data_IF_358923551279
#
_entry.id   IF_358923551279
#
_cell.length_a   1.000
_cell.length_b   1.000
_cell.length_c   1.000
_cell.angle_alpha   90.00
_cell.angle_beta   90.00
_cell.angle_gamma   90.00
#
_symmetry.space_group_name_H-M   'P 1'
#
loop_
_entity.id
_entity.type
_entity.pdbx_description
1 polymer ?
#
# COMPACT_ATOMS: atom_id res chain seq x y z
N UNK A 1 7.01 49.21 15.23
CA UNK A 1 7.87 48.33 15.96
C UNK A 1 7.81 47.19 14.99
N UNK A 2 7.60 47.07 14.32
CA UNK A 2 8.78 47.24 12.51
C UNK A 2 10.01 46.67 12.49
N UNK A 3 10.11 45.72 11.53
CA UNK A 3 11.36 44.75 11.05
C UNK A 3 11.87 43.97 11.72
N UNK A 4 12.32 42.96 11.54
CA UNK A 4 12.51 41.91 10.32
C UNK A 4 12.02 40.98 10.08
N UNK A 5 11.96 39.77 8.98
CA UNK A 5 12.49 39.68 7.60
C UNK A 5 13.96 38.82 8.12
N UNK A 6 14.27 38.23 6.98
CA UNK A 6 13.95 37.13 5.67
C UNK A 6 15.04 36.35 5.38
N UNK A 7 14.87 35.90 4.42
CA UNK A 7 15.88 35.01 3.43
C UNK A 7 15.49 33.70 3.59
N UNK A 8 15.24 32.68 3.13
CA UNK A 8 16.42 31.88 1.72
C UNK A 8 15.14 31.57 0.73
N UNK A 9 15.59 31.72 -0.36
CA UNK A 9 14.55 31.09 -1.51
C UNK A 9 15.31 31.30 -3.51
N UNK A 10 15.31 30.74 -3.86
CA UNK A 10 15.73 30.75 -5.57
C UNK A 10 16.80 30.40 -5.82
N UNK A 11 17.71 29.48 -6.38
CA UNK A 11 19.21 29.32 -7.24
C UNK A 11 17.96 28.74 -8.65
N UNK A 12 17.85 29.53 -9.80
CA UNK A 12 17.17 29.32 -11.17
C UNK A 12 18.94 28.77 -11.89
N UNK A 13 18.99 27.62 -12.76
CA UNK A 13 18.90 27.98 -14.21
C UNK A 13 19.55 27.00 -14.97
N UNK A 14 18.61 25.90 -15.71
CA UNK A 14 19.33 26.23 -17.16
C UNK A 14 20.25 25.72 -17.60
N UNK A 15 19.96 24.24 -18.12
CA UNK A 15 20.89 23.54 -19.45
C UNK A 15 19.63 22.84 -20.45
N UNK A 16 18.94 22.98 -21.13
CA UNK A 16 19.27 22.73 -22.94
C UNK A 16 19.51 21.59 -23.38
N UNK A 17 17.94 21.48 -23.98
CA UNK A 17 17.80 20.15 -24.83
C UNK A 17 17.81 20.36 -26.29
N UNK A 18 18.85 20.16 -26.96
CA UNK A 18 19.14 19.57 -28.42
C UNK A 18 19.17 18.54 -28.83
N UNK A 19 18.64 18.34 -30.12
CA UNK A 19 18.86 16.82 -30.94
C UNK A 19 20.10 16.70 -31.52
N UNK A 20 20.44 14.93 -31.44
CA UNK A 20 19.80 14.44 -32.98
C UNK A 20 20.77 12.97 -32.68
N UNK A 21 19.96 12.34 -33.74
CA UNK A 21 20.19 11.26 -34.69
C UNK A 21 21.54 10.48 -34.79
N UNK A 22 21.61 9.21 -34.80
CA UNK A 22 22.39 7.96 -35.43
C UNK A 22 23.65 7.70 -35.04
N UNK A 23 23.64 6.83 -35.04
CA UNK A 23 25.29 5.71 -35.38
C UNK A 23 25.47 4.72 -34.40
N UNK A 24 25.42 2.99 -34.78
CA UNK A 24 26.01 2.27 -33.82
C UNK A 24 26.89 1.84 -34.22
N UNK A 25 27.84 0.87 -33.08
CA UNK A 25 28.72 0.07 -33.63
C UNK A 25 29.21 -0.61 -31.78
N UNK A 26 29.41 -1.88 -32.48
CA UNK A 26 29.98 -3.26 -31.38
C UNK A 26 29.30 -3.63 -29.73
N UNK A 27 29.18 -4.54 -29.81
CA UNK A 27 29.60 -5.65 -28.47
C UNK A 27 30.15 -5.12 -27.13
N UNK A 28 29.62 -5.56 -25.91
CA UNK A 28 29.63 -6.82 -25.48
C UNK A 28 28.65 -7.54 -24.68
N UNK A 29 27.98 -8.29 -24.26
CA UNK A 29 28.27 -9.97 -23.96
C UNK A 29 27.77 -10.72 -23.37
N UNK A 30 26.58 -11.04 -22.84
CA UNK A 30 26.27 -11.84 -21.63
C UNK A 30 24.91 -12.75 -22.03
N UNK A 31 25.31 -13.60 -22.51
CA UNK A 31 23.82 -15.13 -23.25
C UNK A 31 23.77 -15.67 -21.84
N UNK A 32 22.69 -15.23 -21.36
CA UNK A 32 22.21 -17.01 -20.59
C UNK A 32 21.27 -18.10 -21.60
N UNK A 33 21.64 -19.48 -21.23
CA UNK A 33 21.58 -20.46 -21.87
C UNK A 33 20.15 -20.97 -21.02
N UNK A 34 19.21 -21.17 -22.05
CA UNK A 34 18.33 -22.07 -22.30
C UNK A 34 18.16 -22.78 -22.56
N UNK A 35 18.50 -24.31 -21.84
CA UNK A 35 18.28 -25.76 -22.36
C UNK A 35 16.94 -25.98 -22.45
N UNK A 36 16.43 -26.72 -23.17
CA UNK A 36 15.16 -27.39 -24.37
C UNK A 36 15.17 -28.62 -24.20
N UNK A 37 15.03 -29.59 -23.98
CA UNK A 37 15.18 -31.21 -24.35
C UNK A 37 14.07 -31.38 -25.14
N UNK A 38 14.50 -31.96 -26.26
CA UNK A 38 13.38 -32.66 -27.24
C UNK A 38 13.56 -34.65 -26.99
N UNK A 39 12.63 -34.52 -27.31
CA UNK A 39 12.41 -36.30 -27.25
C UNK A 39 13.30 -37.27 -27.48
N UNK A 40 13.85 -38.26 -27.00
CA UNK A 40 14.71 -39.08 -27.55
C UNK A 40 14.16 -40.60 -28.44
N UNK A 41 14.54 -40.88 -29.07
CA UNK A 41 13.93 -42.05 -29.82
C UNK A 41 15.16 -43.36 -29.38
N UNK A 42 14.35 -44.58 -28.91
CA UNK A 42 15.13 -45.82 -29.07
C UNK A 42 14.35 -46.75 -29.89
N UNK A 43 15.36 -47.72 -30.92
CA UNK A 43 15.56 -48.48 -31.86
C UNK A 43 15.21 -49.71 -31.27
N UNK A 44 13.98 -50.73 -32.08
CA UNK A 44 13.61 -51.94 -31.95
C UNK A 44 14.18 -52.70 -32.19
N UNK A 45 14.52 -53.91 -31.01
CA UNK A 45 15.32 -55.39 -30.59
C UNK A 45 14.47 -55.99 -30.59
N UNK A 46 13.82 -56.89 -31.65
CA UNK A 46 12.87 -57.80 -31.43
C UNK A 46 13.23 -59.31 -30.75
N UNK A 47 12.49 -59.75 -30.15
CA UNK A 47 12.58 -60.97 -29.49
C UNK A 47 11.16 -61.43 -29.29
N UNK A 48 11.13 -62.88 -29.37
CA UNK A 48 9.51 -63.23 -29.26
C UNK A 48 9.00 -64.03 -27.94
N UNK A 49 7.64 -64.30 -27.37
CA UNK A 49 6.94 -65.48 -27.58
C UNK A 49 6.33 -65.46 -26.56
N UNK A 50 5.13 -65.45 -26.97
CA UNK A 50 3.45 -66.03 -26.74
C UNK A 50 3.28 -67.00 -25.05
N UNK A 51 2.30 -66.10 -24.56
CA UNK A 51 0.51 -67.14 -23.84
C UNK A 51 0.35 -66.48 -23.06
N UNK A 52 -0.72 -66.49 -22.50
CA UNK A 52 -2.07 -66.99 -21.76
C UNK A 52 -2.03 -66.94 -20.12
N UNK A 53 -3.05 -65.99 -20.76
CA UNK A 53 -3.71 -65.55 -19.32
C UNK A 53 -4.16 -66.21 -17.98
N UNK A 54 -4.70 -65.37 -16.87
CA UNK A 54 -5.32 -65.87 -15.61
C UNK A 54 -5.45 -65.09 -14.15
N UNK A 55 -6.41 -64.05 -14.32
CA UNK A 55 -7.11 -63.79 -12.91
C UNK A 55 -6.31 -63.08 -11.93
N UNK A 56 -7.07 -62.30 -11.39
CA UNK A 56 -6.87 -61.46 -10.00
C UNK A 56 -6.16 -61.31 -9.02
N UNK A 57 -5.96 -60.13 -7.80
CA UNK A 57 -5.01 -60.35 -7.07
C UNK A 57 -4.66 -58.80 -7.10
N UNK A 58 -5.17 -58.14 -6.42
CA UNK A 58 -4.04 -56.65 -6.15
C UNK A 58 -2.68 -56.61 -5.91
N UNK A 59 -1.74 -55.74 -6.26
CA UNK A 59 -0.18 -55.72 -5.72
C UNK A 59 0.17 -54.35 -5.65
N UNK A 60 0.28 -53.89 -4.25
CA UNK A 60 1.00 -52.89 -3.76
C UNK A 60 2.46 -53.16 -4.30
N UNK A 61 3.48 -52.32 -4.68
CA UNK A 61 4.76 -52.72 -5.27
C UNK A 61 5.44 -51.33 -4.71
N UNK A 62 6.45 -50.63 -3.82
CA UNK A 62 7.75 -51.19 -3.50
C UNK A 62 8.98 -51.15 -4.15
N UNK A 63 8.82 -49.99 -5.10
CA UNK A 63 9.78 -49.78 -6.21
C UNK A 63 11.51 -49.19 -5.65
N UNK A 64 11.96 -50.10 -5.29
CA UNK A 64 13.27 -49.89 -5.04
C UNK A 64 13.90 -49.77 -5.98
N UNK A 65 14.87 -48.58 -5.55
CA UNK A 65 16.04 -47.35 -6.05
C UNK A 65 17.30 -47.47 -5.51
N UNK A 66 17.92 -48.14 -6.00
CA UNK A 66 19.44 -47.89 -4.89
C UNK A 66 20.33 -47.01 -4.95
N UNK A 67 20.96 -46.36 -4.17
CA UNK A 67 21.79 -45.37 -3.65
C UNK A 67 22.84 -46.35 -3.25
N UNK A 68 24.16 -46.57 -4.03
CA UNK A 68 25.59 -47.01 -4.12
C UNK A 68 26.07 -46.07 -2.19
N UNK A 69 25.90 -46.12 -1.33
CA UNK A 69 27.21 -46.04 -0.62
C UNK A 69 27.62 -47.42 0.22
N UNK A 70 29.13 -47.63 -0.29
CA UNK A 70 29.84 -48.37 0.49
C UNK A 70 29.99 -48.31 1.59
N UNK A 71 29.99 -49.10 2.67
CA UNK A 71 30.99 -49.22 4.24
C UNK A 71 30.36 -48.61 4.97
N UNK A 72 28.88 -49.49 5.66
CA UNK A 72 28.72 -49.08 6.60
C UNK A 72 28.22 -50.64 7.14
N UNK A 73 29.33 -51.61 7.20
CA UNK A 73 28.99 -53.10 8.07
C UNK A 73 29.02 -53.04 9.78
N UNK A 74 27.75 -53.12 9.81
CA UNK A 74 27.64 -53.07 11.53
C UNK A 74 28.04 -54.62 11.98
N UNK A 75 29.29 -54.42 12.78
CA UNK A 75 29.53 -55.97 13.69
C UNK A 75 29.51 -55.63 15.10
N UNK A 76 28.85 -56.59 15.33
CA UNK A 76 28.44 -57.45 17.03
C UNK A 76 28.75 -58.52 17.54
N UNK A 77 29.51 -58.35 18.44
CA UNK A 77 29.99 -59.69 19.62
C UNK A 77 30.34 -61.21 18.23
N UNK A 78 31.84 -61.10 18.07
CA UNK A 78 32.76 -61.92 18.18
C UNK A 78 33.75 -62.20 19.39
N UNK A 79 34.18 -63.04 20.30
CA UNK A 79 34.44 -62.98 21.08
C UNK A 79 35.89 -64.14 21.21
N UNK A 80 37.12 -63.18 22.01
CA UNK A 80 37.86 -64.36 22.40
C UNK A 80 39.54 -64.48 21.31
N UNK A 81 40.36 -64.07 22.59
CA UNK A 81 42.05 -63.41 21.94
C UNK A 81 42.20 -62.34 21.27
N UNK A 82 43.16 -61.52 21.91
CA UNK A 82 44.46 -62.11 22.72
C UNK A 82 45.51 -61.41 22.22
N UNK A 83 45.84 -60.60 23.18
CA UNK A 83 47.65 -59.75 23.41
C UNK A 83 48.05 -59.56 22.04
N UNK A 84 48.48 -58.41 21.84
CA UNK A 84 49.68 -57.45 21.61
C UNK A 84 49.71 -56.18 21.80
N UNK A 85 50.37 -55.60 22.49
CA UNK A 85 50.71 -54.14 23.00
C UNK A 85 51.69 -53.62 21.85
N UNK A 86 51.71 -52.43 21.41
CA UNK A 86 52.57 -51.61 20.85
C UNK A 86 52.35 -50.44 20.70
N UNK A 87 51.69 -49.51 21.63
CA UNK A 87 52.00 -47.90 21.57
C UNK A 87 52.82 -47.48 20.56
N UNK A 88 52.45 -46.69 19.50
CA UNK A 88 53.44 -45.90 19.39
C UNK A 88 52.71 -44.22 19.23
N UNK A 89 53.46 -43.53 20.21
CA UNK A 89 52.64 -42.19 20.95
C UNK A 89 52.70 -41.29 20.05
N UNK A 90 51.14 -41.11 19.53
CA UNK A 90 50.53 -39.77 18.98
C UNK A 90 50.08 -39.08 20.41
N UNK A 91 50.95 -37.69 20.53
CA UNK A 91 50.70 -36.81 21.57
C UNK A 91 49.25 -36.17 21.91
N UNK A 92 48.49 -37.02 22.14
CA UNK A 92 47.30 -36.82 22.84
C UNK A 92 47.25 -36.14 24.25
N UNK A 93 46.75 -34.67 24.39
CA UNK A 93 47.18 -34.19 25.89
C UNK A 93 46.87 -34.95 26.97
N UNK A 94 46.68 -36.17 26.99
CA UNK A 94 45.86 -37.15 28.22
C UNK A 94 46.94 -36.82 29.02
N UNK A 95 46.48 -36.42 30.29
CA UNK A 95 47.96 -36.95 31.79
C UNK A 95 48.01 -37.98 31.64
N UNK A 96 49.35 -38.13 32.07
CA UNK A 96 49.91 -39.47 32.63
C UNK A 96 49.49 -40.49 34.09
N UNK A 97 48.29 -40.85 34.18
CA UNK A 97 47.54 -41.00 35.23
C UNK A 97 45.88 -41.55 35.07
N UNK A 98 45.69 -40.61 33.73
CA UNK A 98 44.22 -40.91 33.72
C UNK A 98 43.53 -42.30 33.25
N UNK A 99 42.28 -41.89 33.98
CA UNK A 99 41.73 -43.62 33.96
C UNK A 99 41.99 -44.58 35.20
N UNK A 100 42.76 -44.00 36.54
CA UNK A 100 42.97 -44.89 37.14
C UNK A 100 42.18 -44.71 38.30
N UNK A 101 41.58 -44.06 38.67
CA UNK A 101 40.56 -43.73 39.85
C UNK A 101 41.00 -42.34 40.55
N UNK A 102 42.29 -42.12 40.61
CA UNK A 102 42.83 -41.01 41.57
C UNK A 102 42.75 -39.88 40.51
N UNK A 103 42.59 -38.42 40.94
CA UNK A 103 42.88 -36.84 40.32
C UNK A 103 44.23 -36.62 40.59
N UNK A 104 45.23 -36.79 39.55
CA UNK A 104 47.09 -36.80 39.89
C UNK A 104 47.05 -34.87 39.01
N UNK A 105 48.29 -34.99 39.60
CA UNK A 105 48.69 -33.27 39.08
C UNK A 105 48.37 -33.21 37.77
N UNK A 106 47.37 -32.57 37.14
CA UNK A 106 47.20 -32.49 35.43
C UNK A 106 45.85 -32.69 35.12
N UNK A 107 45.29 -33.33 36.19
CA UNK A 107 43.95 -33.76 35.87
C UNK A 107 42.86 -32.50 36.48
N UNK A 108 41.64 -32.55 35.66
CA UNK A 108 40.68 -31.88 36.52
C UNK A 108 39.59 -33.00 36.97
N UNK A 109 39.75 -34.15 36.84
CA UNK A 109 38.99 -35.52 37.37
C UNK A 109 39.69 -36.76 37.08
N UNK A 110 38.93 -37.44 37.56
CA UNK A 110 39.19 -39.16 37.60
C UNK A 110 38.43 -39.57 37.74
N UNK A 111 37.48 -40.49 36.95
CA UNK A 111 36.37 -41.60 37.64
C UNK A 111 36.80 -43.24 37.41
N UNK A 112 37.99 -43.39 36.85
CA UNK A 112 38.74 -44.60 36.59
C UNK A 112 38.58 -44.79 35.36
N UNK A 113 37.91 -46.02 35.09
CA UNK A 113 37.34 -46.61 33.67
C UNK A 113 36.04 -46.04 33.29
N UNK A 114 35.73 -45.63 34.24
CA UNK A 114 33.94 -44.80 33.98
C UNK A 114 34.27 -43.35 33.36
N UNK A 115 35.81 -42.36 33.06
CA UNK A 115 35.87 -41.34 31.93
C UNK A 115 35.29 -41.59 31.04
N UNK A 116 34.29 -40.84 30.35
CA UNK A 116 33.87 -41.22 28.69
C UNK A 116 33.55 -39.63 27.92
N UNK A 117 33.54 -39.93 27.03
CA UNK A 117 33.66 -38.62 26.24
C UNK A 117 32.23 -37.41 26.70
N UNK A 118 31.25 -37.90 27.04
CA UNK A 118 29.72 -37.54 27.02
C UNK A 118 29.76 -37.27 28.43
N UNK A 119 30.70 -38.19 29.34
CA UNK A 119 30.56 -38.29 31.13
C UNK A 119 30.72 -36.72 31.68
N UNK A 120 30.91 -36.81 32.90
CA UNK A 120 31.01 -35.38 33.48
C UNK A 120 32.85 -35.60 33.86
N UNK A 121 33.62 -36.07 33.56
CA UNK A 121 35.17 -36.58 33.31
C UNK A 121 34.88 -37.28 32.13
N UNK A 122 35.57 -36.17 30.89
CA UNK A 122 36.30 -37.20 29.43
C UNK A 122 37.11 -37.77 29.61
N UNK A 123 37.37 -38.66 28.41
CA UNK A 123 38.40 -39.92 28.48
C UNK A 123 39.94 -38.97 28.12
N UNK A 124 39.96 -38.16 28.27
CA UNK A 124 41.15 -37.31 28.87
C UNK A 124 41.56 -36.42 29.86
N UNK A 125 40.58 -36.42 31.07
CA UNK A 125 40.75 -36.09 32.68
C UNK A 125 40.31 -35.07 32.44
N UNK A 126 39.86 -34.13 31.86
CA UNK A 126 39.30 -32.94 31.77
C UNK A 126 37.72 -33.11 32.10
N UNK A 127 37.05 -31.86 32.74
CA UNK A 127 35.83 -31.66 33.39
C UNK A 127 35.14 -31.35 31.98
N UNK A 128 33.43 -32.13 31.91
CA UNK A 128 33.23 -31.86 30.76
C UNK A 128 31.97 -29.96 30.96
N UNK A 129 32.46 -29.05 29.79
CA UNK A 129 31.63 -27.74 30.04
C UNK A 129 31.17 -27.54 28.90
N UNK A 130 29.96 -26.43 29.08
CA UNK A 130 29.43 -25.90 27.75
C UNK A 130 30.78 -25.09 27.35
N UNK A 131 30.74 -24.99 26.03
CA UNK A 131 31.42 -24.64 24.89
C UNK A 131 32.44 -25.19 24.60
N UNK A 132 32.81 -26.23 24.82
CA UNK A 132 33.96 -27.67 24.45
C UNK A 132 34.05 -28.11 23.30
N UNK A 133 33.12 -28.45 22.87
CA UNK A 133 32.71 -28.79 21.22
C UNK A 133 31.92 -30.45 21.58
N UNK A 134 31.79 -31.02 22.91
CA UNK A 134 31.12 -32.27 23.07
C UNK A 134 29.95 -32.09 24.45
N UNK A 135 28.63 -32.57 24.36
CA UNK A 135 27.58 -32.62 24.96
C UNK A 135 27.95 -33.80 25.63
N UNK A 136 27.77 -32.43 27.26
CA UNK A 136 28.16 -33.57 28.82
C UNK A 136 26.75 -33.57 29.34
N UNK A 137 26.84 -34.20 30.68
CA UNK A 137 25.85 -34.84 30.89
C UNK A 137 24.53 -33.79 31.42
N UNK A 138 23.45 -33.68 30.82
CA UNK A 138 22.87 -32.65 31.24
C UNK A 138 22.88 -31.33 30.47
N UNK A 139 23.63 -31.19 29.16
CA UNK A 139 23.81 -30.55 27.74
C UNK A 139 23.14 -30.82 26.88
N UNK A 140 21.96 -30.16 26.17
CA UNK A 140 21.39 -30.46 25.03
C UNK A 140 22.08 -30.25 23.83
N UNK A 141 22.81 -29.24 23.59
CA UNK A 141 23.74 -29.23 22.70
C UNK A 141 25.43 -28.47 23.21
N UNK A 142 25.78 -28.99 22.10
CA UNK A 142 27.36 -27.77 22.89
C UNK A 142 27.87 -27.53 21.32
N UNK A 143 28.52 -26.03 20.88
CA UNK A 143 29.12 -26.04 19.40
C UNK A 143 30.35 -25.89 19.54
N UNK A 144 31.08 -25.56 20.58
CA UNK A 144 32.60 -25.23 20.58
C UNK A 144 32.98 -23.72 21.44
N UNK A 145 32.29 -23.32 21.65
CA UNK A 145 32.28 -21.67 22.23
C UNK A 145 31.29 -21.56 23.42
N UNK A 146 31.04 -19.89 23.43
CA UNK A 146 30.84 -19.38 24.47
C UNK A 146 29.83 -17.63 24.18
N UNK A 147 29.34 -18.54 22.59
CA UNK A 147 27.95 -17.04 22.28
C UNK A 147 26.77 -17.26 22.55
N UNK A 148 25.63 -16.83 22.28
CA UNK A 148 24.57 -17.35 22.42
C UNK A 148 23.72 -17.33 21.48
N UNK A 149 23.87 -16.18 20.42
CA UNK A 149 23.35 -16.18 19.12
C UNK A 149 23.78 -17.50 18.00
N UNK A 150 23.83 -18.59 18.02
CA UNK A 150 24.61 -19.43 16.84
C UNK A 150 23.83 -20.65 17.39
N UNK A 151 24.43 -22.21 17.68
CA UNK A 151 24.02 -23.25 17.38
C UNK A 151 23.40 -23.62 19.00
N UNK A 152 24.43 -23.38 20.55
CA UNK A 152 23.67 -23.27 21.09
C UNK A 152 23.65 -22.04 22.04
N UNK A 153 22.80 -22.03 23.47
CA UNK A 153 23.48 -21.29 24.37
C UNK A 153 24.71 -21.11 25.29
N UNK A 154 24.70 -20.70 25.59
CA UNK A 154 26.26 -20.50 26.81
C UNK A 154 25.46 -20.90 28.01
N UNK A 155 24.21 -21.60 28.14
CA UNK A 155 23.64 -22.47 29.25
C UNK A 155 23.40 -24.08 28.91
N UNK A 156 23.92 -24.57 27.48
CA UNK A 156 24.50 -25.59 26.79
C UNK A 156 22.40 -25.87 26.64
N UNK A 157 21.88 -25.39 26.14
CA UNK A 157 20.21 -25.68 25.85
C UNK A 157 20.48 -25.09 24.37
N UNK A 158 19.68 -25.96 23.53
CA UNK A 158 19.08 -25.35 22.15
C UNK A 158 18.56 -24.68 22.21
N UNK A 159 19.03 -23.29 21.05
CA UNK A 159 18.33 -22.35 20.67
C UNK A 159 16.71 -22.45 20.15
N UNK A 160 15.59 -21.90 20.81
CA UNK A 160 14.42 -21.89 20.25
C UNK A 160 13.65 -20.48 20.69
N UNK A 161 12.92 -20.69 19.58
CA UNK A 161 11.86 -19.64 18.91
C UNK A 161 11.24 -19.52 20.83
N UNK A 162 10.79 -18.33 20.65
CA UNK A 162 10.33 -17.91 22.57
C UNK A 162 11.58 -17.72 23.62
N UNK A 163 12.68 -17.69 23.30
CA UNK A 163 13.86 -17.80 24.50
C UNK A 163 14.13 -16.27 24.95
N UNK A 164 14.01 -15.85 24.04
CA UNK A 164 14.13 -13.99 24.00
C UNK A 164 15.38 -13.76 23.50
N UNK A 165 15.81 -14.39 22.61
CA UNK A 165 17.13 -14.53 21.76
C UNK A 165 16.66 -14.32 20.54
N UNK A 166 17.15 -14.16 19.15
CA UNK A 166 16.95 -14.06 18.06
C UNK A 166 18.20 -14.50 17.56
N UNK A 167 18.23 -15.84 17.63
CA UNK A 167 19.39 -16.95 16.72
C UNK A 167 19.37 -17.66 15.41
N UNK A 168 19.85 -18.46 15.37
CA UNK A 168 19.66 -19.57 14.28
C UNK A 168 18.87 -19.22 13.42
N UNK A 169 18.60 -18.50 12.30
CA UNK A 169 17.78 -17.82 11.01
C UNK A 169 16.65 -17.47 11.56
N UNK A 170 15.73 -16.78 12.82
CA UNK A 170 14.97 -16.52 13.42
C UNK A 170 15.00 -14.39 12.85
N UNK A 171 13.84 -13.98 12.38
CA UNK A 171 13.98 -12.74 12.55
C UNK A 171 13.82 -12.05 13.48
N UNK A 172 12.78 -12.36 14.77
CA UNK A 172 12.05 -11.88 16.00
C UNK A 172 12.33 -12.73 16.91
N UNK A 173 12.67 -12.32 17.90
CA UNK A 173 12.08 -13.44 18.97
C UNK A 173 11.38 -12.35 20.23
N UNK A 174 10.38 -12.10 21.14
CA UNK A 174 9.77 -11.61 22.07
C UNK A 174 9.94 -12.60 23.26
N UNK A 175 10.43 -13.51 23.23
CA UNK A 175 10.58 -14.38 24.57
C UNK A 175 8.98 -15.13 24.74
N UNK A 176 8.63 -15.46 23.95
CA UNK A 176 7.14 -15.92 24.49
C UNK A 176 6.38 -16.72 22.98
N UNK A 177 5.14 -17.68 23.04
CA UNK A 177 5.31 -18.48 21.72
C UNK A 177 3.56 -18.47 21.59
N UNK A 178 3.22 -17.34 21.80
CA UNK A 178 1.97 -16.63 21.34
C UNK A 178 1.88 -16.16 19.68
N UNK A 179 1.23 -16.38 19.05
CA UNK A 179 0.89 -16.30 17.53
C UNK A 179 -0.12 -14.75 17.30
N UNK A 180 -0.58 -14.27 17.80
CA UNK A 180 -1.46 -13.30 18.43
C UNK A 180 -0.36 -12.10 18.22
N UNK A 181 0.35 -11.73 18.47
CA UNK A 181 1.47 -10.72 18.55
C UNK A 181 2.82 -10.54 17.33
N UNK A 182 3.27 -8.87 17.42
CA UNK A 182 4.48 -8.96 16.27
C UNK A 182 5.09 -10.33 16.33
N UNK A 183 5.38 -11.31 17.06
CA UNK A 183 6.49 -12.24 16.65
C UNK A 183 5.91 -13.90 17.30
N UNK A 184 5.24 -14.06 16.09
CA UNK A 184 4.74 -15.48 16.30
C UNK A 184 5.90 -16.52 16.44
N UNK A 185 4.74 -17.89 16.82
CA UNK A 185 5.83 -19.17 17.43
C UNK A 185 6.61 -19.64 16.64
N UNK A 186 6.88 -19.22 15.25
CA UNK A 186 7.60 -19.55 13.97
C UNK A 186 9.07 -18.81 14.21
N UNK A 187 8.95 -17.31 14.79
CA UNK A 187 9.82 -16.45 14.97
C UNK A 187 10.38 -15.70 13.71
N UNK A 188 9.21 -15.70 12.42
CA UNK A 188 8.96 -15.07 11.46
C UNK A 188 8.44 -13.74 12.09
N UNK A 189 8.45 -12.40 11.75
CA UNK A 189 7.68 -11.78 12.09
C UNK A 189 5.87 -11.19 11.70
N UNK A 190 5.33 -11.04 11.95
CA UNK A 190 4.08 -11.08 11.72
C UNK A 190 3.42 -10.32 10.39
N UNK A 191 2.82 -11.24 10.16
CA UNK A 191 2.26 -11.42 8.15
C UNK A 191 0.76 -11.17 7.99
N UNK A 192 0.13 -10.32 7.29
CA UNK A 192 -1.12 -10.48 6.78
C UNK A 192 -0.98 -12.03 5.82
N UNK A 193 -2.12 -12.82 6.73
CA UNK A 193 -2.44 -13.94 5.66
C UNK A 193 -1.79 -15.00 5.99
N UNK A 194 -0.86 -15.67 7.61
CA UNK A 194 -0.08 -16.09 7.80
C UNK A 194 -0.67 -17.38 8.93
N UNK A 195 -2.45 -16.46 9.17
CA UNK A 195 -3.13 -17.10 10.10
C UNK A 195 -3.83 -17.11 11.33
N UNK A 196 -3.08 -16.12 11.38
CA UNK A 196 -3.63 -15.03 13.05
C UNK A 196 -3.86 -13.80 12.74
N UNK A 197 -4.40 -13.41 13.27
CA UNK A 197 -4.56 -11.57 13.46
C UNK A 197 -3.89 -10.87 14.63
N UNK A 198 -2.56 -10.32 14.33
CA UNK A 198 -2.01 -10.23 15.65
C UNK A 198 -2.07 -8.87 16.44
N UNK A 199 -1.85 -8.48 17.64
CA UNK A 199 -2.68 -7.74 17.90
C UNK A 199 -1.67 -6.06 17.52
N UNK A 200 -2.10 -5.15 17.09
CA UNK A 200 -1.51 -3.77 16.94
C UNK A 200 -0.77 -3.95 15.44
N UNK A 201 -0.87 -5.16 14.76
CA UNK A 201 0.35 -5.02 14.02
C UNK A 201 -1.21 -5.05 12.72
N UNK A 202 -1.99 -5.56 12.53
CA UNK A 202 -2.98 -5.90 11.80
C UNK A 202 -4.49 -5.96 12.03
N UNK A 203 -5.61 -5.94 12.15
CA UNK A 203 -7.03 -5.61 11.97
C UNK A 203 -7.96 -7.57 11.67
N UNK A 204 -7.21 -8.08 10.56
CA UNK A 204 -7.59 -9.29 9.94
C UNK A 204 -6.76 -9.75 9.00
N UNK A 205 -6.62 -10.82 8.81
CA UNK A 205 -5.71 -11.91 8.41
C UNK A 205 -6.10 -12.74 7.15
N UNK A 206 -6.74 -12.04 6.06
CA UNK A 206 -7.73 -12.81 4.88
C UNK A 206 -6.29 -13.18 3.54
N UNK A 207 -5.32 -12.16 4.36
CA UNK A 207 -4.07 -12.54 3.38
C UNK A 207 -3.94 -11.51 1.62
N UNK A 208 -5.65 -10.97 1.50
CA UNK A 208 -5.92 -10.43 0.36
C UNK A 208 -6.70 -9.36 0.34
N UNK A 209 -7.72 -8.54 0.11
CA UNK A 209 -8.51 -7.89 0.12
C UNK A 209 -9.85 -8.80 -0.04
N UNK A 210 -10.76 -8.86 1.12
CA UNK A 210 -11.92 -9.77 0.83
C UNK A 210 -13.24 -8.26 1.10
N UNK A 211 -14.27 -8.59 1.19
CA UNK A 211 -15.42 -8.57 1.99
C UNK A 211 -15.55 -7.74 3.48
N UNK A 212 -14.37 -8.23 3.98
CA UNK A 212 -14.42 -7.54 5.69
C UNK A 212 -12.66 -7.21 5.76
N UNK A 213 -12.18 -7.54 4.88
CA UNK A 213 -10.56 -7.55 5.68
C UNK A 213 -9.96 -6.68 4.20
N UNK A 214 -9.27 -5.42 3.91
CA UNK A 214 -8.50 -5.38 2.99
C UNK A 214 -6.69 -5.98 2.60
N UNK A 215 -6.31 -5.23 1.43
CA UNK A 215 -5.28 -5.91 1.10
C UNK A 215 -3.73 -6.23 1.71
N UNK A 216 -3.94 -5.01 2.99
CA UNK A 216 -2.70 -4.58 3.66
C UNK A 216 -3.39 -5.02 5.21
N UNK A 217 -4.23 -6.00 5.56
CA UNK A 217 -4.91 -5.94 6.51
C UNK A 217 -5.59 -5.37 7.41
N UNK A 218 -5.79 -4.06 7.13
CA UNK A 218 -6.66 -3.13 7.70
C UNK A 218 -8.53 -3.63 7.50
N UNK A 219 -9.51 -3.46 8.55
CA UNK A 219 -10.67 -3.72 8.22
C UNK A 219 -11.43 -2.27 7.37
N UNK A 220 -11.87 -3.06 6.15
CA UNK A 220 -12.89 -2.44 4.91
C UNK A 220 -13.58 -0.89 6.13
N UNK A 221 -13.58 0.13 5.12
CA UNK A 221 -13.94 1.42 5.67
C UNK A 221 -13.74 2.51 4.99
N UNK A 222 -14.54 2.35 4.07
CA UNK A 222 -14.55 3.63 2.81
C UNK A 222 -14.19 4.99 3.45
N UNK A 223 -13.40 5.51 3.05
CA UNK A 223 -12.46 6.63 3.20
C UNK A 223 -11.31 6.08 4.73
N UNK A 224 -10.87 5.11 4.16
CA UNK A 224 -9.75 5.00 5.23
C UNK A 224 -8.16 5.06 4.01
N UNK A 225 -8.20 5.38 2.47
CA UNK A 225 -7.92 5.37 1.78
C UNK A 225 -6.98 3.83 0.83
N UNK A 226 -7.50 2.72 1.16
CA UNK A 226 -7.20 1.46 0.84
C UNK A 226 -8.47 0.57 -0.10
N UNK A 227 -8.57 1.13 -1.43
CA UNK A 227 -9.90 0.77 -1.88
C UNK A 227 -9.96 -0.98 -2.30
N UNK A 228 -11.14 -1.30 -1.88
CA UNK A 228 -11.46 -2.96 -1.64
C UNK A 228 -12.75 -2.54 -2.56
N UNK A 229 -12.69 -3.56 -4.10
CA UNK A 229 -13.70 -3.50 -4.93
C UNK A 229 -14.54 -5.20 -4.45
N UNK A 230 -13.68 -6.08 -3.35
CA UNK A 230 -14.34 -6.94 -3.05
C UNK A 230 -15.56 -6.73 -1.81
N UNK A 231 -15.16 -5.52 -1.41
CA UNK A 231 -16.44 -5.54 -0.07
C UNK A 231 -17.47 -4.06 -1.01
N UNK A 232 -17.51 -3.91 -2.20
CA UNK A 232 -17.93 -3.45 -3.24
C UNK A 232 -17.40 -1.79 -3.37
N UNK A 233 -16.42 -1.34 -3.19
CA UNK A 233 -15.78 -0.20 -3.33
C UNK A 233 -15.95 0.32 -4.81
N UNK A 234 -15.71 1.59 -4.98
CA UNK A 234 -15.05 1.57 -6.69
C UNK A 234 -13.86 2.36 -6.76
N UNK A 235 -14.10 3.07 -5.70
CA UNK A 235 -12.89 4.30 -5.44
C UNK A 235 -12.49 4.58 -3.88
N UNK A 236 -11.25 4.53 -3.31
CA UNK A 236 -11.24 5.07 -2.48
C UNK A 236 -10.10 6.96 -2.19
N UNK A 237 -10.42 7.61 -1.48
CA UNK A 237 -9.19 8.65 -1.65
C UNK A 237 -9.06 8.98 0.12
N UNK A 238 -9.27 8.60 0.96
CA UNK A 238 -8.76 8.46 2.56
C UNK A 238 -9.73 9.41 2.81
N UNK A 239 -10.62 10.06 2.24
CA UNK A 239 -11.53 10.58 3.15
C UNK A 239 -13.23 10.68 3.19
N UNK A 240 -14.32 11.61 3.53
CA UNK A 240 -15.68 11.08 3.38
C UNK A 240 -16.30 12.53 3.24
N UNK A 241 -15.78 13.02 1.93
CA UNK A 241 -16.17 14.43 1.52
C UNK A 241 -17.35 14.04 0.13
N UNK A 242 -17.97 14.32 0.07
CA UNK A 242 -19.02 13.98 -1.01
C UNK A 242 -18.68 14.78 -2.57
N UNK A 243 -17.95 15.88 -2.34
CA UNK A 243 -17.64 17.03 -3.38
C UNK A 243 -16.71 16.59 -3.68
N UNK A 244 -15.65 15.61 -4.23
CA UNK A 244 -14.81 15.40 -4.95
C UNK A 244 -15.14 14.35 -5.68
N UNK A 245 -14.16 13.81 -6.34
CA UNK A 245 -14.40 12.62 -7.61
C UNK A 245 -13.98 11.06 -6.41
N UNK A 246 -14.38 10.96 -5.41
CA UNK A 246 -14.85 9.61 -4.45
C UNK A 246 -15.64 10.34 -3.31
N UNK A 247 -16.77 10.43 -3.43
CA UNK A 247 -17.88 10.60 -2.30
C UNK A 247 -18.12 9.58 -1.38
N UNK A 248 -18.22 10.11 -0.10
CA UNK A 248 -17.99 9.30 1.09
C UNK A 248 -18.85 8.01 1.16
N UNK A 249 -19.35 7.41 0.20
CA UNK A 249 -20.14 6.47 -0.08
C UNK A 249 -19.43 5.49 -1.04
N UNK A 250 -18.07 5.75 -1.66
CA UNK A 250 -16.76 4.95 -2.40
C UNK A 250 -17.59 4.42 -3.36
N UNK A 251 -18.50 5.00 -4.31
CA UNK A 251 -18.86 5.21 -5.53
C UNK A 251 -18.67 5.88 -6.22
N UNK A 252 -17.75 5.95 -7.41
CA UNK A 252 -17.53 7.09 -8.27
C UNK A 252 -18.76 8.32 -8.55
N UNK A 253 -18.17 9.73 -8.08
CA UNK A 253 -18.93 10.27 -8.38
C UNK A 253 -19.99 10.93 -9.75
N UNK A 254 -21.13 10.59 -9.35
CA UNK A 254 -22.13 10.69 -10.24
C UNK A 254 -23.17 11.73 -10.64
N UNK A 255 -23.20 12.21 -11.84
CA UNK A 255 -24.24 13.47 -12.23
C UNK A 255 -25.59 12.91 -11.95
N UNK A 256 -26.20 14.37 -11.05
CA UNK A 256 -27.17 14.04 -11.14
C UNK A 256 -27.44 13.57 -9.69
N UNK A 257 -26.90 13.50 -8.49
CA UNK A 257 -27.23 12.98 -7.50
C UNK A 257 -27.31 14.00 -6.28
N UNK A 258 -26.76 15.35 -6.47
CA UNK A 258 -27.41 16.06 -5.71
C UNK A 258 -25.82 17.08 -5.63
N UNK A 259 -25.20 16.58 -5.07
CA UNK A 259 -23.21 17.01 -4.63
C UNK A 259 -22.35 17.46 -6.29
N UNK A 260 -21.61 18.68 -6.04
CA UNK A 260 -20.86 19.38 -7.33
C UNK A 260 -19.43 18.55 -6.94
N UNK A 261 -19.20 17.51 -7.76
CA UNK A 261 -17.54 17.21 -7.86
C UNK A 261 -16.92 17.48 -8.39
N UNK A 262 -15.70 18.58 -7.59
CA UNK A 262 -14.89 19.38 -7.86
C UNK A 262 -13.61 18.55 -8.90
N UNK A 263 -14.03 19.05 -10.03
CA UNK A 263 -12.98 18.34 -11.64
C UNK A 263 -13.09 17.04 -12.10
N UNK A 264 -14.59 16.89 -12.05
CA UNK A 264 -15.20 15.46 -11.93
C UNK A 264 -16.36 16.69 -13.16
N UNK A 265 -16.71 17.39 -12.92
CA UNK A 265 -17.85 18.22 -13.56
C UNK A 265 -18.02 19.62 -13.12
N UNK A 266 -18.75 20.35 -14.32
CA UNK A 266 -19.32 22.01 -14.04
C UNK A 266 -20.32 22.06 -13.60
N UNK A 267 -21.61 21.28 -12.94
CA UNK A 267 -22.84 21.61 -12.35
C UNK A 267 -23.53 20.44 -11.88
N UNK A 268 -24.12 20.53 -10.75
CA UNK A 268 -25.28 19.47 -10.39
C UNK A 268 -26.66 20.10 -10.08
N UNK A 269 -27.91 19.63 -10.46
CA UNK A 269 -29.07 20.31 -10.44
C UNK A 269 -29.94 18.57 -9.58
N UNK A 270 -29.21 17.80 -9.12
CA UNK A 270 -30.24 16.50 -8.83
C UNK A 270 -30.57 15.35 -9.53
N UNK A 271 -30.46 16.07 -10.95
CA UNK A 271 -31.08 14.80 -11.50
C UNK A 271 -30.24 14.52 -13.29
N UNK A 272 -30.74 13.93 -13.88
CA UNK A 272 -29.73 13.76 -15.44
C UNK A 272 -30.81 14.11 -16.26
N UNK A 273 -31.57 15.10 -16.43
CA UNK A 273 -32.39 15.79 -16.94
C UNK A 273 -31.59 16.48 -17.93
N UNK A 274 -32.36 17.36 -18.66
CA UNK A 274 -31.64 18.42 -19.47
C UNK A 274 -32.68 19.46 -20.20
N UNK A 275 -32.42 20.69 -19.95
CA UNK A 275 -33.05 22.01 -20.13
C UNK A 275 -33.51 22.19 -18.64
N UNK A 276 -33.17 22.28 -18.00
CA UNK A 276 -33.28 21.91 -16.15
C UNK A 276 -31.97 23.23 -15.24
N UNK A 277 -30.91 22.71 -15.85
CA UNK A 277 -29.87 23.46 -15.11
C UNK A 277 -28.59 22.74 -15.75
N UNK A 278 -28.10 21.63 -15.31
CA UNK A 278 -27.59 20.79 -16.01
C UNK A 278 -27.54 19.87 -17.13
N UNK A 279 -26.68 19.48 -18.01
CA UNK A 279 -27.28 18.53 -19.10
C UNK A 279 -26.75 17.23 -17.93
N UNK A 280 -27.64 16.20 -18.85
CA UNK A 280 -27.43 14.47 -18.12
C UNK A 280 -25.86 13.66 -18.75
N UNK A 281 -25.32 14.69 -18.71
CA UNK A 281 -23.80 14.89 -18.90
C UNK A 281 -22.85 15.63 -17.66
N UNK A 282 -23.56 16.32 -16.85
CA UNK A 282 -23.65 17.47 -15.82
C UNK A 282 -22.07 18.49 -16.87
N UNK A 283 -22.56 19.24 -18.01
CA UNK A 283 -21.83 20.29 -18.46
C UNK A 283 -23.47 21.13 -18.43
N UNK A 284 -22.92 22.55 -17.73
CA UNK A 284 -23.73 23.44 -17.58
C UNK A 284 -24.35 24.16 -19.11
N UNK A 285 -25.51 24.37 -18.82
CA UNK A 285 -26.61 24.24 -20.12
C UNK A 285 -26.77 25.81 -19.75
N UNK A 286 -26.73 26.65 -19.15
CA UNK A 286 -27.04 28.18 -19.38
C UNK A 286 -25.69 28.40 -17.99
N UNK A 287 -25.51 29.79 -17.44
CA UNK A 287 -24.31 30.01 -16.84
C UNK A 287 -24.97 29.80 -15.02
N UNK A 288 -24.08 29.06 -14.36
CA UNK A 288 -24.25 29.12 -13.25
C UNK A 288 -24.86 29.97 -12.41
N UNK A 289 -25.58 29.85 -11.57
CA UNK A 289 -26.35 30.78 -10.06
C UNK A 289 -25.03 31.04 -9.01
N UNK A 290 -24.59 32.52 -9.31
CA UNK A 290 -23.55 32.55 -8.47
C UNK A 290 -22.37 33.12 -9.28
N UNK A 291 -22.09 33.03 -10.95
CA UNK A 291 -21.18 32.81 -11.58
C UNK A 291 -21.37 34.48 -11.91
N UNK A 292 -19.60 34.98 -11.85
CA UNK A 292 -19.38 36.30 -11.12
C UNK A 292 -18.41 37.10 -12.72
N UNK A 293 -18.49 38.01 -13.07
CA UNK A 293 -17.66 39.04 -13.36
C UNK A 293 -17.60 40.56 -13.54
N UNK A 294 -16.87 41.01 -14.49
CA UNK A 294 -17.04 42.11 -14.56
C UNK A 294 -17.21 43.17 -15.73
N UNK A 295 -17.61 44.22 -15.70
CA UNK A 295 -18.52 45.19 -16.58
C UNK A 295 -17.53 45.49 -17.82
N UNK A 296 -17.21 44.71 -19.39
CA UNK A 296 -16.34 45.45 -19.95
C UNK A 296 -15.73 46.97 -20.07
N UNK A 297 -16.78 47.85 -19.98
CA UNK A 297 -16.40 49.06 -20.07
C UNK A 297 -16.44 49.90 -18.85
N UNK A 298 -16.42 49.72 -17.99
CA UNK A 298 -16.63 50.06 -16.53
C UNK A 298 -15.89 49.15 -15.64
N UNK A 299 -15.69 48.12 -16.05
CA UNK A 299 -14.71 47.19 -14.99
C UNK A 299 -15.34 46.78 -13.56
N UNK A 300 -16.87 47.31 -13.30
CA UNK A 300 -18.18 46.99 -12.62
C UNK A 300 -18.24 45.79 -12.13
N UNK A 301 -18.11 44.84 -11.12
CA UNK A 301 -18.61 43.50 -10.77
C UNK A 301 -19.69 43.28 -11.10
N UNK A 302 -20.29 42.36 -11.51
CA UNK A 302 -21.61 42.05 -11.41
C UNK A 302 -21.76 40.48 -11.17
N UNK A 303 -23.04 39.81 -10.82
CA UNK A 303 -23.17 38.03 -10.58
C UNK A 303 -24.32 37.99 -10.73
N UNK A 304 -24.36 36.37 -11.39
CA UNK A 304 -25.87 35.90 -11.90
C UNK A 304 -26.84 35.59 -10.39
N UNK A 305 -27.73 35.84 -10.74
CA UNK A 305 -29.11 35.50 -9.64
C UNK A 305 -29.62 34.35 -10.09
N UNK A 306 -30.23 34.09 -11.41
CA UNK A 306 -31.04 33.09 -11.81
C UNK A 306 -30.56 32.80 -13.09
N UNK A 307 -30.27 31.84 -13.77
CA UNK A 307 -30.44 31.48 -14.53
C UNK A 307 -31.23 30.43 -15.53
N UNK A 308 -32.11 29.89 -16.97
CA UNK A 308 -33.04 29.02 -17.45
C UNK A 308 -32.44 29.48 -18.74
N UNK A 309 -32.86 28.72 -19.86
CA UNK A 309 -32.67 28.46 -21.31
C UNK A 309 -33.01 29.62 -21.78
N UNK A 310 -34.07 30.41 -21.41
CA UNK A 310 -34.66 31.24 -21.80
C UNK A 310 -33.82 32.78 -21.04
N UNK A 311 -33.53 32.86 -19.95
CA UNK A 311 -33.08 34.43 -19.43
C UNK A 311 -32.66 33.31 -18.02
N UNK A 312 -31.32 34.82 -18.12
CA UNK A 312 -30.00 35.11 -17.24
C UNK A 312 -30.68 36.14 -16.42
N UNK A 313 -30.78 36.45 -15.07
CA UNK A 313 -30.63 37.54 -14.74
C UNK A 313 -29.21 38.34 -13.33
N UNK A 314 -28.74 39.51 -13.46
CA UNK A 314 -27.90 39.75 -12.84
C UNK A 314 -28.09 40.55 -11.77
N UNK A 315 -27.38 40.65 -10.90
CA UNK A 315 -27.16 41.57 -9.68
C UNK A 315 -25.88 42.13 -9.70
N UNK A 316 -25.40 43.37 -9.00
CA UNK A 316 -24.10 44.20 -8.52
C UNK A 316 -24.48 44.81 -7.40
N UNK A 317 -23.16 44.70 -6.19
CA UNK A 317 -23.36 45.02 -5.32
C UNK A 317 -22.69 46.81 -5.54
N UNK A 318 -22.41 47.02 -6.32
CA UNK A 318 -22.08 48.36 -6.66
C UNK A 318 -22.83 49.52 -7.71
N UNK A 319 -23.42 50.88 -7.37
CA UNK A 319 -23.69 51.66 -8.16
C UNK A 319 -22.86 51.94 -9.68
N UNK A 320 -22.40 51.08 -10.07
CA UNK A 320 -21.49 51.00 -11.15
C UNK A 320 -22.59 51.26 -13.00
N UNK A 321 -21.85 51.48 -13.78
CA UNK A 321 -22.51 51.82 -14.99
C UNK A 321 -22.13 50.16 -16.02
N UNK A 322 -23.65 49.48 -16.33
CA UNK A 322 -23.37 48.62 -17.22
C UNK A 322 -24.01 48.16 -18.50
N UNK A 323 -22.92 47.57 -19.76
CA UNK A 323 -23.39 47.29 -20.45
C UNK A 323 -23.90 46.04 -20.52
N UNK A 324 -25.74 46.01 -20.64
CA UNK A 324 -26.38 44.71 -20.70
C UNK A 324 -26.05 43.67 -21.93
N UNK A 325 -25.95 44.58 -23.04
CA UNK A 325 -25.69 43.27 -24.53
C UNK A 325 -24.65 43.05 -24.29
N UNK A 326 -23.51 43.69 -23.34
CA UNK A 326 -21.94 43.18 -23.74
C UNK A 326 -21.87 41.67 -22.80
N UNK A 327 -22.20 42.14 -21.43
CA UNK A 327 -22.77 41.02 -20.49
C UNK A 327 -23.08 40.05 -20.88
N UNK A 328 -25.13 39.78 -21.24
CA UNK A 328 -25.56 39.05 -22.40
C UNK A 328 -24.99 38.54 -23.09
N UNK A 329 -23.99 38.79 -24.32
CA UNK A 329 -23.78 38.22 -25.04
C UNK A 329 -22.30 37.23 -24.48
N UNK A 330 -21.34 37.92 -23.31
CA UNK A 330 -20.30 36.70 -22.67
C UNK A 330 -21.27 35.36 -22.00
N UNK A 331 -22.48 35.70 -21.55
CA UNK A 331 -23.36 34.39 -21.05
C UNK A 331 -24.12 33.63 -21.74
N UNK A 332 -23.64 33.63 -22.95
CA UNK A 332 -24.22 33.29 -24.19
C UNK A 332 -25.69 33.41 -24.71
N UNK A 333 -26.35 34.56 -24.34
CA UNK A 333 -27.65 34.68 -24.79
C UNK A 333 -28.01 36.32 -26.06
N UNK A 334 -28.40 35.95 -27.18
CA UNK A 334 -28.71 36.80 -27.97
C UNK A 334 -29.26 37.74 -27.73
N UNK A 335 -30.08 38.48 -26.83
CA UNK A 335 -31.04 39.75 -26.27
C UNK A 335 -30.76 40.13 -25.19
N UNK A 336 -31.10 41.30 -25.03
CA UNK A 336 -31.09 42.18 -23.87
C UNK A 336 -32.81 42.08 -23.72
N UNK A 337 -33.82 41.56 -22.83
CA UNK A 337 -35.14 41.50 -22.65
C UNK A 337 -35.07 43.05 -22.36
N UNK A 338 -36.46 43.48 -22.59
CA UNK A 338 -36.55 45.27 -22.32
C UNK A 338 -37.27 45.39 -20.96
N UNK A 339 -36.58 44.82 -19.96
CA UNK A 339 -37.16 44.69 -18.07
C UNK A 339 -36.60 43.76 -17.41
N UNK A 340 -35.41 43.51 -17.99
CA UNK A 340 -34.03 42.53 -17.81
C UNK A 340 -34.16 40.81 -17.52
N UNK A 341 -35.31 40.43 -18.61
CA UNK A 341 -34.80 39.17 -18.82
C UNK A 341 -33.92 39.09 -20.19
N UNK A 342 -34.12 37.58 -20.38
CA UNK A 342 -33.12 36.82 -21.57
C UNK A 342 -31.18 37.10 -21.12
N UNK A 343 -30.90 38.73 -21.23
CA UNK A 343 -30.25 39.25 -19.88
C UNK A 343 -30.12 40.59 -20.15
N UNK A 344 -30.54 41.56 -19.08
CA UNK A 344 -30.65 42.99 -18.87
C UNK A 344 -30.43 43.09 -17.61
N UNK A 345 -30.44 43.99 -16.68
CA UNK A 345 -30.45 45.29 -15.53
C UNK A 345 -30.08 44.87 -14.48
N UNK A 346 -28.78 45.63 -14.06
CA UNK A 346 -28.04 45.03 -13.00
C UNK A 346 -29.05 45.95 -11.31
N UNK A 347 -29.60 44.64 -10.89
CA UNK A 347 -30.08 44.56 -9.38
C UNK A 347 -29.43 45.33 -8.48
N UNK A 348 -30.21 45.82 -7.25
CA UNK A 348 -28.58 46.52 -6.43
C UNK A 348 -28.60 45.77 -5.17
N UNK A 349 -27.17 45.81 -4.94
CA UNK A 349 -26.73 45.76 -2.99
C UNK A 349 -27.58 44.09 -2.87
N UNK A 350 -26.42 43.26 -2.94
CA UNK A 350 -26.31 42.27 -2.50
C UNK A 350 -24.47 42.29 -1.96
N UNK A 351 -25.10 42.27 -0.45
CA UNK A 351 -23.67 42.06 0.74
C UNK A 351 -22.74 40.79 -0.06
N UNK A 352 -21.85 40.71 -0.94
CA UNK A 352 -20.97 39.70 -1.11
C UNK A 352 -21.72 37.80 -1.89
N UNK A 353 -20.99 37.14 -1.39
CA UNK A 353 -21.24 35.76 -2.17
C UNK A 353 -22.25 35.23 -1.62
N UNK A 354 -22.96 35.69 -0.24
CA UNK A 354 -24.02 34.41 -0.06
C UNK A 354 -25.17 35.34 -0.02
N UNK A 355 -25.52 35.60 -1.28
CA UNK A 355 -26.99 36.49 -1.95
C UNK A 355 -27.35 35.38 -2.67
N UNK A 356 -27.03 34.75 -3.62
CA UNK A 356 -26.99 33.90 -4.53
C UNK A 356 -27.97 33.22 -4.50
N UNK A 357 -27.82 32.37 -2.81
CA UNK A 357 -28.39 30.93 -2.51
C UNK A 357 -29.75 31.45 -1.67
N UNK A 358 -30.34 32.65 -1.74
CA UNK A 358 -31.46 33.02 -1.03
C UNK A 358 -32.15 34.75 -2.00
N UNK A 359 -31.92 34.36 -3.07
CA UNK A 359 -33.13 34.89 -4.03
C UNK A 359 -34.60 35.47 -2.83
N UNK A 360 -34.54 36.90 -3.05
CA UNK A 360 -35.94 37.12 -2.49
C UNK A 360 -36.73 37.37 -3.24
N UNK A 361 -38.33 38.11 -2.46
CA UNK A 361 -39.31 38.68 -3.64
C UNK A 361 -38.90 40.02 -4.75
N UNK A 362 -39.08 39.14 -6.14
CA UNK A 362 -39.11 40.09 -6.76
C UNK A 362 -39.87 41.66 -7.12
N UNK A 363 -39.26 42.49 -6.62
CA UNK A 363 -39.83 43.57 -6.85
C UNK A 363 -39.55 44.15 -7.36
N UNK A 364 -40.30 44.85 -8.60
CA UNK A 364 -40.23 45.37 -10.13
C UNK A 364 -41.15 46.62 -9.05
N UNK A 365 -40.59 47.56 -8.62
CA UNK A 365 -40.53 49.15 -9.08
C UNK A 365 -40.60 49.47 -10.43
N UNK A 366 -41.43 49.91 -10.67
CA UNK A 366 -41.83 50.66 -12.05
C UNK A 366 -41.18 52.13 -12.21
N UNK A 367 -39.74 51.85 -11.86
CA UNK A 367 -39.48 52.99 -11.47
C UNK A 367 -40.34 54.09 -10.31
N UNK A 368 -39.93 53.86 -9.17
CA UNK A 368 -39.91 54.77 -8.52
C UNK A 368 -39.37 56.33 -8.78
N UNK A 369 -38.48 56.50 -9.60
CA UNK A 369 -38.23 57.66 -10.72
C UNK A 369 -38.65 57.60 -11.76
N UNK A 370 -39.70 57.06 -12.43
CA UNK A 370 -40.08 57.00 -13.77
C UNK A 370 -39.54 56.74 -15.09
N UNK A 371 -38.80 55.36 -15.23
CA UNK A 371 -38.27 54.99 -15.84
C UNK A 371 -36.75 55.57 -16.48
N UNK A 372 -36.12 56.35 -15.72
CA UNK A 372 -34.87 56.50 -15.74
C UNK A 372 -33.60 55.13 -15.02
N UNK A 373 -33.75 54.18 -15.80
CA UNK A 373 -32.65 52.99 -15.34
C UNK A 373 -31.55 53.61 -16.10
N UNK A 374 -31.88 53.88 -18.10
CA UNK A 374 -30.53 54.08 -19.10
C UNK A 374 -30.21 55.57 -18.73
N UNK A 375 -28.67 55.47 -18.97
CA UNK A 375 -27.96 56.56 -18.74
C UNK A 375 -27.08 56.93 -19.53
N UNK A 376 -27.75 56.29 -20.86
CA UNK A 376 -27.29 57.07 -22.37
C UNK A 376 -26.72 55.61 -22.71
N UNK A 377 -25.73 55.77 -23.46
CA UNK A 377 -25.01 55.11 -24.56
C UNK A 377 -23.96 55.65 -25.02
N UNK A 378 -22.77 54.87 -25.15
CA UNK A 378 -21.33 54.77 -25.52
C UNK A 378 -21.01 54.25 -26.72
N UNK A 379 -19.71 53.79 -27.00
CA UNK A 379 -19.51 53.19 -27.81
C UNK A 379 -18.99 51.82 -27.76
N UNK A 380 -19.58 51.17 -26.66
CA UNK A 380 -19.86 49.76 -26.28
C UNK A 380 -21.27 49.12 -25.95
N UNK A 381 -22.26 50.08 -26.03
CA UNK A 381 -23.75 50.06 -25.91
C UNK A 381 -24.46 50.85 -25.23
N UNK A 382 -25.28 50.22 -24.56
CA UNK A 382 -26.26 51.52 -23.97
C UNK A 382 -25.88 51.01 -22.60
N UNK A 383 -25.95 52.20 -21.99
CA UNK A 383 -25.86 51.72 -20.16
C UNK A 383 -26.72 51.91 -19.20
N UNK A 384 -26.95 51.23 -18.61
CA UNK A 384 -27.87 51.25 -17.08
C UNK A 384 -27.31 51.82 -15.53
N UNK A 385 -27.67 52.60 -15.00
CA UNK A 385 -27.16 52.59 -13.36
C UNK A 385 -28.39 52.22 -12.71
N UNK A 386 -29.52 52.18 -12.41
CA UNK A 386 -30.43 51.90 -11.42
C UNK A 386 -31.17 50.82 -12.20
N UNK A 387 -31.83 49.62 -11.40
CA UNK A 387 -32.90 48.96 -11.92
C UNK A 387 -33.48 48.05 -10.85
N UNK A 388 -33.99 46.62 -10.99
CA UNK A 388 -35.12 46.02 -9.94
C UNK A 388 -34.22 45.77 -8.63
N UNK A 389 -35.17 45.82 -7.71
CA UNK A 389 -34.32 45.23 -6.06
C UNK A 389 -35.04 43.95 -5.67
N UNK A 390 -34.30 43.14 -5.40
CA UNK A 390 -34.97 42.09 -4.98
C UNK A 390 -34.60 42.55 -2.98
N UNK A 391 -35.51 41.98 -2.50
CA UNK A 391 -35.43 42.47 -0.90
C UNK A 391 -34.92 40.52 -0.47
N UNK A 392 -33.94 40.37 -0.39
CA UNK A 392 -33.01 39.51 0.61
C UNK A 392 -34.20 39.02 1.76
N UNK A 393 -34.07 37.64 1.96
CA UNK A 393 -34.68 37.70 3.45
C UNK A 393 -33.85 36.72 4.60
#
# INVERSE_FOLDING_TARGET
MAIVGDMWRRLMALALATSACAGGLGSEGSGGASITFGPITFGDGSGSDSSGGGSDGTVSNTGNVSITTSDVTTDTAGTSGGDDSSDSDTDTGVPPGCGDGVVDPGEECDLGPANADYGPCKSDCTNAYCGDGIPGPGEACDDANMINDDACTNTCMLTSCGDGLVTGGELCDDGNTNDDDACPSNCQPASCGDGFVQAGVEQCDEGAATGTCDGDCTLVSCGDGTPNGNAGEQCDDGNGNDGDDCPGNCHVAACGDGYLHAGVEQCDDGNVASGDGCSGSCAAEFPNVCDGGVDPGSGAAWVVCAADANSAWISANSAGNYHPVQICQSLGYDNVGQWGGTCGNVCGYCEGPTSCGATGQQYFDNGAWGGVGNCGADGIGQILCITVMWTCV
#
